data_IF_356969925589
#
_entry.id   IF_356969925589
#
_cell.length_a   1.000
_cell.length_b   1.000
_cell.length_c   1.000
_cell.angle_alpha   90.00
_cell.angle_beta   90.00
_cell.angle_gamma   90.00
#
_symmetry.space_group_name_H-M   'P 1'
#
loop_
_entity.id
_entity.type
_entity.pdbx_description
1 polymer ?
#
# COMPACT_ATOMS: atom_id res chain seq x y z
N UNK A 1 14.93 23.60 -4.77
CA UNK A 1 15.41 22.76 -3.76
C UNK A 1 15.87 21.73 -4.05
N UNK A 2 17.11 21.19 -4.57
CA UNK A 2 17.61 19.91 -4.75
C UNK A 2 18.13 19.40 -3.81
N UNK A 3 17.71 18.21 -3.26
CA UNK A 3 17.89 17.72 -1.89
C UNK A 3 19.48 16.93 -2.45
N UNK A 4 20.44 17.23 -1.51
CA UNK A 4 22.08 17.22 -2.14
C UNK A 4 21.70 15.44 -2.70
N UNK A 5 22.18 15.07 -3.52
CA UNK A 5 22.64 13.89 -3.72
C UNK A 5 23.46 12.90 -2.77
N UNK A 6 24.44 13.73 -2.30
CA UNK A 6 24.97 12.91 -1.07
C UNK A 6 24.15 12.51 -0.01
N UNK A 7 23.31 13.25 0.49
CA UNK A 7 22.11 12.84 1.63
C UNK A 7 21.15 12.43 1.32
N UNK A 8 20.80 12.28 0.44
CA UNK A 8 20.03 10.76 -0.44
C UNK A 8 20.51 9.53 0.06
N UNK A 9 22.11 9.69 -0.39
CA UNK A 9 23.16 8.11 -0.46
C UNK A 9 23.12 7.56 1.12
N UNK A 10 23.27 8.81 1.60
CA UNK A 10 23.99 8.50 3.03
C UNK A 10 22.69 7.72 3.71
N UNK A 11 21.71 8.58 3.47
CA UNK A 11 20.17 8.42 4.35
C UNK A 11 19.48 7.10 3.83
N UNK A 12 19.84 7.26 2.38
CA UNK A 12 19.06 5.88 1.33
C UNK A 12 18.42 4.68 2.02
N UNK A 13 19.22 4.04 3.31
CA UNK A 13 18.39 2.85 3.22
C UNK A 13 17.19 3.24 5.23
N UNK A 14 17.71 4.34 5.38
CA UNK A 14 16.87 4.99 6.58
C UNK A 14 15.49 5.52 5.33
N UNK A 15 15.57 6.19 3.99
CA UNK A 15 14.17 7.09 3.53
C UNK A 15 13.68 5.90 3.04
N UNK A 16 13.81 4.50 2.85
CA UNK A 16 13.24 3.50 1.67
C UNK A 16 13.29 2.81 2.89
N UNK A 17 13.93 2.04 4.05
CA UNK A 17 13.73 1.21 4.96
C UNK A 17 12.75 1.17 5.82
N UNK A 18 12.45 2.66 6.37
CA UNK A 18 11.78 2.63 7.61
C UNK A 18 10.04 2.57 6.73
N UNK A 19 9.73 3.30 5.90
CA UNK A 19 8.65 3.37 5.29
C UNK A 19 7.97 1.61 5.21
N UNK A 20 9.00 0.73 4.59
CA UNK A 20 8.67 -0.30 4.09
C UNK A 20 8.32 -1.07 5.70
N UNK A 21 9.07 -1.04 6.73
CA UNK A 21 9.28 -1.66 7.63
C UNK A 21 7.40 -0.90 8.27
N UNK A 22 7.21 0.22 8.33
CA UNK A 22 6.06 -0.10 8.85
C UNK A 22 4.99 -0.23 7.98
N UNK A 23 5.01 -0.48 6.82
CA UNK A 23 4.12 -0.69 5.53
C UNK A 23 4.17 -2.33 5.88
N UNK A 24 4.91 -3.23 6.07
CA UNK A 24 4.81 -4.37 6.53
C UNK A 24 4.00 -4.36 8.04
N UNK A 25 4.75 -4.26 8.67
CA UNK A 25 3.57 -3.90 10.21
C UNK A 25 2.18 -3.97 10.13
N UNK A 26 1.82 -3.08 9.02
CA UNK A 26 0.41 -2.78 8.94
C UNK A 26 -0.39 -3.88 9.03
N UNK A 27 -0.06 -4.83 8.13
CA UNK A 27 -0.95 -5.95 7.92
C UNK A 27 -1.42 -6.86 8.93
N UNK A 28 -0.63 -7.13 10.37
CA UNK A 28 -0.39 -8.19 11.57
C UNK A 28 -1.21 -6.74 12.54
N UNK A 29 -1.33 -5.36 12.42
CA UNK A 29 -2.08 -4.24 13.21
C UNK A 29 -3.36 -4.20 12.74
N UNK A 30 -3.66 -4.34 11.54
CA UNK A 30 -5.22 -4.35 11.29
C UNK A 30 -5.51 -5.73 11.89
N UNK A 31 -5.15 -7.36 11.86
CA UNK A 31 -6.00 -7.59 12.35
C UNK A 31 -6.13 -7.68 13.73
N UNK A 32 -5.03 -7.01 14.37
CA UNK A 32 -5.21 -6.81 16.06
C UNK A 32 -6.49 -5.43 15.97
N UNK A 33 -6.64 -4.65 15.12
CA UNK A 33 -7.80 -3.72 15.50
C UNK A 33 -8.69 -4.47 14.97
N UNK A 34 -9.21 -4.85 13.80
CA UNK A 34 -10.47 -5.63 13.36
C UNK A 34 -10.67 -6.45 14.80
N UNK A 35 -10.23 -6.67 15.71
CA UNK A 35 -10.77 -7.72 16.98
C UNK A 35 -11.41 -6.52 18.36
N UNK A 36 -11.29 -5.43 17.91
CA UNK A 36 -11.84 -4.08 18.51
C UNK A 36 -12.59 -3.61 18.04
N UNK A 37 -12.50 -3.18 16.18
CA UNK A 37 -13.08 -2.19 15.68
C UNK A 37 -13.77 -2.55 14.32
N UNK A 38 -14.80 -2.54 13.95
CA UNK A 38 -15.12 -2.74 12.64
C UNK A 38 -14.29 -2.32 11.64
N UNK A 39 -14.63 -3.08 10.36
CA UNK A 39 -13.32 -2.22 9.52
C UNK A 39 -13.27 -0.79 9.05
N UNK A 40 -14.61 -0.71 9.07
CA UNK A 40 -14.68 0.60 8.18
C UNK A 40 -14.42 1.78 9.30
N UNK A 41 -14.75 1.62 10.87
CA UNK A 41 -13.98 2.49 11.89
C UNK A 41 -12.84 2.38 12.08
N UNK A 42 -12.08 1.43 11.77
CA UNK A 42 -10.65 1.28 11.78
C UNK A 42 -9.93 2.17 10.34
N UNK A 43 -10.43 1.78 9.33
CA UNK A 43 -10.13 2.60 8.02
C UNK A 43 -10.30 4.21 8.48
N UNK A 44 -11.63 4.67 8.89
CA UNK A 44 -11.51 6.25 9.16
C UNK A 44 -10.82 6.62 10.22
N UNK A 45 -10.28 5.86 11.86
CA UNK A 45 -9.06 6.27 12.39
C UNK A 45 -7.81 6.35 11.80
N UNK A 46 -7.54 5.30 11.04
CA UNK A 46 -6.38 5.34 10.75
C UNK A 46 -6.06 6.45 9.56
N UNK A 47 -7.34 6.59 8.45
CA UNK A 47 -7.37 8.22 7.80
C UNK A 47 -7.18 9.39 8.62
N UNK A 48 -7.75 9.42 9.56
CA UNK A 48 -8.19 10.61 10.62
C UNK A 48 -6.78 10.79 11.03
N UNK A 49 -6.22 9.56 11.68
CA UNK A 49 -4.81 10.37 12.16
C UNK A 49 -3.66 10.44 11.08
N UNK A 50 -3.64 9.83 10.15
CA UNK A 50 -2.82 10.44 8.73
C UNK A 50 -3.05 11.68 8.49
N UNK A 51 -4.11 12.03 8.28
CA UNK A 51 -4.67 13.18 7.64
C UNK A 51 -4.19 14.24 8.44
N UNK A 52 -4.42 14.27 10.01
CA UNK A 52 -4.08 15.25 11.27
C UNK A 52 -2.24 15.37 11.22
N UNK A 53 -1.78 14.33 10.74
CA UNK A 53 -0.75 14.46 10.89
C UNK A 53 0.13 15.15 9.41
N UNK A 54 -0.28 14.83 8.34
CA UNK A 54 -0.02 15.98 7.12
C UNK A 54 -0.73 17.13 6.89
N UNK A 55 -1.78 17.60 7.59
CA UNK A 55 -2.32 18.61 8.17
C UNK A 55 -1.40 19.65 8.85
N UNK A 56 -0.91 19.05 9.96
CA UNK A 56 0.03 19.58 10.91
C UNK A 56 1.78 19.98 9.62
N UNK A 57 2.16 18.90 9.34
CA UNK A 57 2.98 18.74 8.52
C UNK A 57 2.95 20.17 7.09
N UNK A 58 1.88 20.19 6.49
CA UNK A 58 1.58 21.27 5.58
C UNK A 58 1.53 22.81 6.19
N UNK A 59 0.76 22.42 7.33
CA UNK A 59 0.61 24.18 8.09
C UNK A 59 2.29 24.80 8.71
N UNK A 60 3.05 23.73 8.76
CA UNK A 60 4.34 23.74 9.32
C UNK A 60 5.32 24.23 8.46
N UNK A 61 5.47 23.59 7.09
CA UNK A 61 6.27 23.54 5.87
C UNK A 61 5.37 24.36 4.77
N UNK A 62 4.25 25.25 5.12
CA UNK A 62 3.58 25.93 3.88
C UNK A 62 4.09 26.61 2.70
N UNK A 63 5.42 27.15 3.24
CA UNK A 63 5.98 27.52 2.01
C UNK A 63 6.72 26.31 1.17
N UNK A 64 6.55 25.51 1.43
CA UNK A 64 7.55 24.46 0.68
C UNK A 64 6.30 23.82 -0.72
N UNK A 65 4.89 24.31 -0.11
CA UNK A 65 3.78 23.38 -1.44
C UNK A 65 3.95 24.43 -2.23
N UNK A 66 3.53 24.02 -3.09
CA UNK A 66 3.01 24.70 -4.68
C UNK A 66 1.63 25.23 -4.05
N UNK A 67 1.23 26.29 -4.79
CA UNK A 67 -0.05 26.63 -5.07
C UNK A 67 -0.93 25.54 -5.62
N UNK A 68 -2.00 25.59 -4.41
CA UNK A 68 -3.15 24.14 -5.11
C UNK A 68 -4.18 25.06 -6.59
N UNK A 69 -4.51 24.62 -7.24
CA UNK A 69 -4.85 25.05 -8.68
C UNK A 69 -6.56 24.29 -8.48
N UNK A 70 -7.76 25.07 -8.44
CA UNK A 70 -8.89 24.44 -8.69
C UNK A 70 -9.08 23.18 -9.71
N UNK A 71 -8.50 23.62 -10.36
CA UNK A 71 -8.63 22.29 -11.97
C UNK A 71 -7.65 21.28 -10.88
N UNK A 72 -7.05 21.12 -10.35
CA UNK A 72 -6.63 19.76 -9.68
C UNK A 72 -7.61 19.30 -8.21
N UNK A 73 -8.71 20.31 -8.25
CA UNK A 73 -9.45 19.42 -7.05
C UNK A 73 -10.06 17.87 -7.41
N UNK A 74 -10.91 17.67 -8.54
CA UNK A 74 -11.35 16.13 -8.74
C UNK A 74 -10.48 15.44 -9.24
N UNK A 75 -9.15 15.26 -9.92
CA UNK A 75 -8.26 14.63 -9.96
C UNK A 75 -7.42 14.15 -8.75
N UNK A 76 -7.30 15.16 -7.71
CA UNK A 76 -7.04 14.81 -6.83
C UNK A 76 -8.05 14.10 -6.00
N UNK A 77 -9.49 13.87 -5.44
CA UNK A 77 -10.38 13.89 -5.09
C UNK A 77 -10.49 12.29 -5.42
N UNK A 78 -10.26 12.18 -6.50
CA UNK A 78 -11.14 10.65 -7.25
C UNK A 78 -9.69 9.96 -7.04
N UNK A 79 -8.21 10.06 -7.00
CA UNK A 79 -7.14 9.46 -6.54
C UNK A 79 -7.27 9.18 -4.98
N UNK A 80 -7.50 10.04 -4.42
CA UNK A 80 -8.00 9.90 -2.76
C UNK A 80 -8.85 9.16 -2.85
N UNK A 81 -10.12 8.99 -3.20
CA UNK A 81 -11.28 8.28 -2.47
C UNK A 81 -10.78 6.64 -3.29
N UNK A 82 -10.20 6.82 -4.66
CA UNK A 82 -9.81 5.36 -5.33
C UNK A 82 -9.23 4.92 -4.61
N UNK A 83 -7.98 5.54 -4.51
CA UNK A 83 -6.64 4.87 -4.18
C UNK A 83 -6.65 4.71 -2.23
N UNK A 84 -7.17 5.98 -2.19
CA UNK A 84 -6.75 5.79 -0.67
C UNK A 84 -8.24 5.08 0.10
N UNK A 85 -9.36 5.34 -0.05
CA UNK A 85 -10.25 4.97 1.06
C UNK A 85 -11.14 3.55 0.28
N UNK A 86 -11.33 3.80 -0.48
CA UNK A 86 -11.84 2.29 -1.26
C UNK A 86 -10.49 1.18 -1.07
N UNK A 87 -8.81 1.67 -1.26
CA UNK A 87 -8.18 1.06 -0.99
C UNK A 87 -8.18 0.26 0.81
N UNK A 88 -7.94 1.17 1.53
CA UNK A 88 -8.04 0.71 3.15
C UNK A 88 -9.15 -0.23 3.47
N UNK A 89 -10.48 0.08 2.63
CA UNK A 89 -12.04 -0.25 3.18
C UNK A 89 -11.73 -1.76 2.67
N UNK A 90 -11.41 -1.77 1.17
CA UNK A 90 -11.18 -3.64 0.89
C UNK A 90 -10.26 -4.26 1.47
N UNK A 91 -9.00 -3.39 1.88
CA UNK A 91 -8.26 -4.13 3.07
C UNK A 91 -8.54 -4.27 4.07
N UNK A 92 -8.70 -3.57 4.66
CA UNK A 92 -9.65 -4.21 6.01
C UNK A 92 -10.38 -4.75 6.34
N UNK A 93 -11.45 -4.82 5.16
CA UNK A 93 -12.92 -6.15 5.16
C UNK A 93 -12.05 -7.23 4.77
N UNK A 94 -11.05 -7.17 3.76
CA UNK A 94 -10.50 -8.28 3.24
C UNK A 94 -10.21 -9.31 4.46
N UNK A 95 -9.00 -8.41 5.39
CA UNK A 95 -8.32 -9.28 6.53
C UNK A 95 -9.58 -9.33 7.39
N UNK A 96 -10.73 -9.64 7.73
CA UNK A 96 -11.60 -10.14 8.94
C UNK A 96 -11.62 -11.56 8.58
N UNK A 97 -11.19 -11.64 7.10
CA UNK A 97 -11.26 -13.37 6.68
C UNK A 97 -9.92 -14.19 5.73
N UNK A 98 -9.43 -13.22 6.19
CA UNK A 98 -7.80 -13.64 5.25
C UNK A 98 -7.18 -13.44 6.65
N UNK A 99 -5.37 -14.54 6.66
CA UNK A 99 -4.62 -13.62 7.45
C UNK A 99 -3.33 -13.10 6.74
N UNK A 100 -2.83 -12.07 7.66
CA UNK A 100 -1.83 -11.12 7.36
C UNK A 100 -0.74 -11.14 6.27
N UNK A 101 -0.42 -12.89 6.52
CA UNK A 101 0.11 -13.44 5.05
C UNK A 101 -0.72 -13.59 3.94
N UNK A 102 -2.10 -14.11 4.09
CA UNK A 102 -2.42 -14.29 2.67
C UNK A 102 -3.03 -12.66 2.07
N UNK A 103 -3.01 -11.79 2.72
CA UNK A 103 -3.71 -10.35 2.24
C UNK A 103 -2.00 -10.00 1.99
N UNK A 104 -0.76 -9.93 2.40
CA UNK A 104 0.30 -9.16 2.46
C UNK A 104 0.55 -9.94 0.96
N UNK A 105 0.31 -11.29 0.30
CA UNK A 105 0.94 -12.26 -0.73
C UNK A 105 0.00 -11.73 -1.98
N UNK A 106 -1.38 -11.44 -1.48
CA UNK A 106 -2.56 -10.94 -2.43
C UNK A 106 -2.03 -9.09 -2.98
N UNK A 107 -1.32 -8.49 -2.01
CA UNK A 107 -1.05 -7.31 -2.27
C UNK A 107 0.35 -6.90 -3.15
N UNK A 108 0.93 -8.17 -2.67
CA UNK A 108 2.36 -8.24 -3.25
C UNK A 108 1.88 -8.36 -4.89
N UNK A 109 0.74 -8.25 -5.02
CA UNK A 109 0.58 -8.79 -6.94
C UNK A 109 0.63 -7.25 -7.44
N UNK A 110 0.52 -6.33 -6.77
CA UNK A 110 0.38 -4.82 -7.45
C UNK A 110 1.35 -4.24 -8.45
N UNK A 111 2.15 -4.46 -7.71
CA UNK A 111 3.16 -4.57 -9.32
C UNK A 111 3.52 -5.61 -10.64
N UNK A 112 2.44 -6.15 -10.51
CA UNK A 112 1.92 -6.94 -11.73
C UNK A 112 0.77 -6.05 -12.50
N UNK A 113 -0.27 -5.88 -11.47
CA UNK A 113 -1.37 -4.76 -11.89
C UNK A 113 -0.85 -3.60 -12.55
N UNK A 114 0.14 -2.97 -11.81
CA UNK A 114 0.61 -1.54 -12.54
C UNK A 114 0.92 -1.57 -13.72
N UNK A 115 1.97 -2.54 -13.88
CA UNK A 115 2.85 -2.96 -15.50
C UNK A 115 1.58 -3.12 -16.71
N UNK A 116 0.50 -4.07 -15.99
CA UNK A 116 -0.31 -4.73 -17.47
C UNK A 116 -0.95 -3.36 -17.63
N UNK A 117 -1.79 -2.49 -16.28
CA UNK A 117 -2.26 -1.16 -16.73
C UNK A 117 -1.22 -0.23 -17.18
N UNK A 118 -0.04 0.34 -16.52
CA UNK A 118 1.00 1.29 -17.79
C UNK A 118 1.09 0.87 -19.05
N UNK A 119 1.09 -0.77 -19.54
CA UNK A 119 0.88 -1.00 -21.29
C UNK A 119 -0.24 -0.61 -21.67
N UNK A 120 -1.23 -0.98 -20.88
CA UNK A 120 -2.59 -0.60 -21.74
C UNK A 120 -2.66 0.57 -21.85
N UNK A 121 -3.03 1.40 -20.94
CA UNK A 121 -3.26 2.60 -20.75
C UNK A 121 -2.90 3.54 -21.26
N UNK A 122 -1.13 3.43 -20.99
CA UNK A 122 0.23 4.22 -21.08
C UNK A 122 0.63 3.80 -22.05
N UNK A 123 0.42 3.10 -23.10
CA UNK A 123 1.18 2.15 -24.57
C UNK A 123 2.80 1.76 -23.84
N UNK A 124 3.09 1.65 -22.54
CA UNK A 124 4.35 1.93 -22.15
C UNK A 124 5.18 0.35 -22.52
N UNK A 125 6.69 0.40 -22.61
CA UNK A 125 7.36 -0.43 -23.28
C UNK A 125 7.56 -1.39 -22.30
N UNK A 126 7.22 -2.40 -22.06
CA UNK A 126 7.89 -3.36 -20.81
C UNK A 126 9.30 -3.54 -20.66
N UNK A 127 9.81 -3.52 -19.94
CA UNK A 127 10.92 -3.87 -19.96
C UNK A 127 11.66 -5.43 -19.58
N UNK A 128 12.30 -6.25 -20.07
CA UNK A 128 12.75 -7.32 -19.49
C UNK A 128 13.13 -7.68 -18.19
N UNK A 129 13.96 -6.60 -17.90
CA UNK A 129 14.13 -6.59 -16.55
C UNK A 129 13.51 -5.96 -15.27
N UNK A 130 12.47 -4.89 -15.49
CA UNK A 130 11.49 -4.71 -14.79
C UNK A 130 10.92 -6.30 -14.38
N UNK A 131 10.03 -7.03 -15.62
CA UNK A 131 9.20 -8.30 -15.16
C UNK A 131 9.70 -9.27 -14.57
N UNK A 132 11.67 -9.07 -14.84
CA UNK A 132 12.03 -10.33 -14.16
C UNK A 132 12.20 -10.07 -12.88
N UNK A 133 12.22 -8.71 -12.51
CA UNK A 133 12.46 -8.27 -11.14
C UNK A 133 11.04 -8.27 -10.32
N UNK A 134 9.97 -8.42 -10.76
CA UNK A 134 8.55 -8.87 -10.33
C UNK A 134 9.03 -10.25 -10.10
N UNK A 135 8.97 -10.94 -10.96
CA UNK A 135 9.01 -12.65 -10.59
C UNK A 135 9.87 -12.91 -9.78
N UNK A 136 11.48 -12.56 -9.50
CA UNK A 136 12.16 -12.55 -8.37
C UNK A 136 11.43 -11.72 -6.98
N UNK A 137 10.97 -10.53 -7.41
CA UNK A 137 9.79 -10.50 -6.14
C UNK A 137 9.08 -11.13 -5.34
N UNK A 138 7.77 -11.25 -6.21
CA UNK A 138 7.08 -12.10 -6.09
C UNK A 138 7.60 -13.98 -5.71
N UNK A 139 8.39 -14.47 -6.26
CA UNK A 139 9.07 -16.00 -5.59
C UNK A 139 9.31 -15.76 -4.35
N UNK A 140 10.39 -14.55 -3.81
CA UNK A 140 10.54 -14.10 -2.78
C UNK A 140 9.89 -13.83 -1.62
N UNK A 141 8.37 -13.18 -1.77
CA UNK A 141 7.25 -13.48 -0.81
C UNK A 141 6.40 -14.64 -0.65
N UNK A 142 6.31 -15.42 -1.85
CA UNK A 142 6.03 -16.93 -1.65
C UNK A 142 7.05 -17.49 -1.03
N UNK A 143 8.14 -17.74 -0.94
CA UNK A 143 9.00 -18.46 -0.03
C UNK A 143 9.33 -18.08 1.21
N UNK A 144 8.81 -16.66 1.11
CA UNK A 144 8.66 -16.61 3.00
C UNK A 144 7.74 -16.35 3.65
N UNK A 145 6.28 -16.52 3.11
CA UNK A 145 5.18 -16.90 3.16
C UNK A 145 4.55 -18.77 3.46
N UNK A 146 5.11 -19.53 3.00
CA UNK A 146 5.66 -20.64 2.32
C UNK A 146 6.25 -21.52 3.79
N UNK A 147 7.38 -20.80 4.00
CA UNK A 147 8.99 -21.18 4.64
C UNK A 147 8.99 -20.46 5.87
N UNK A 148 8.98 -19.10 5.51
CA UNK A 148 9.36 -17.78 6.64
C UNK A 148 9.38 -17.90 8.23
N UNK A 149 7.90 -18.77 8.30
CA UNK A 149 7.39 -19.28 10.07
C UNK A 149 6.65 -20.05 10.13
N UNK A 150 7.58 -21.13 10.64
CA UNK A 150 6.26 -22.42 10.88
C UNK A 150 4.93 -22.34 11.08
N UNK A 151 4.59 -21.50 12.02
CA UNK A 151 3.53 -20.96 12.56
C UNK A 151 2.53 -20.13 11.54
N UNK A 152 3.40 -19.59 10.71
CA UNK A 152 2.57 -18.41 9.70
C UNK A 152 1.58 -19.47 8.38
N UNK A 153 0.21 -19.28 8.79
CA UNK A 153 -0.93 -20.21 7.93
C UNK A 153 -1.43 -19.01 7.00
N UNK A 154 -1.08 -19.49 5.48
CA UNK A 154 -2.03 -18.97 4.45
C UNK A 154 -3.60 -19.42 4.67
N UNK A 155 -4.33 -18.60 4.99
CA UNK A 155 -5.99 -19.25 5.88
C UNK A 155 -6.68 -17.82 5.16
N UNK A 156 -7.44 -18.63 4.34
CA UNK A 156 -8.84 -18.12 3.67
C UNK A 156 -9.76 -17.97 3.92
N UNK A 157 -10.47 -17.82 4.88
CA UNK A 157 -12.23 -18.36 5.53
C UNK A 157 -13.41 -18.24 4.89
N UNK A 158 -13.09 -17.22 3.77
CA UNK A 158 -14.10 -16.90 2.67
C UNK A 158 -13.46 -16.08 1.41
N UNK A 159 -13.44 -16.57 0.22
CA UNK A 159 -13.59 -16.15 -0.84
C UNK A 159 -13.67 -14.86 -1.04
N UNK A 160 -14.57 -14.26 -0.50
CA UNK A 160 -15.05 -12.49 -0.50
C UNK A 160 -14.08 -11.66 0.22
N UNK A 161 -13.86 -12.37 1.15
CA UNK A 161 -12.71 -11.80 1.74
C UNK A 161 -11.12 -11.57 1.11
N UNK A 162 -10.78 -12.59 0.15
CA UNK A 162 -9.55 -12.72 -1.08
C UNK A 162 -9.85 -12.08 -2.12
N UNK A 163 -11.61 -11.71 -2.23
CA UNK A 163 -11.59 -10.87 -3.18
C UNK A 163 -12.01 -9.36 -2.79
N UNK A 164 -12.19 -8.82 -1.95
CA UNK A 164 -11.65 -7.62 -1.43
C UNK A 164 -10.20 -7.24 -1.22
N UNK A 165 -9.29 -8.23 -0.85
CA UNK A 165 -8.33 -7.28 -0.73
C UNK A 165 -7.38 -7.88 -2.33
N UNK A 166 -8.02 -8.33 -3.37
CA UNK A 166 -8.00 -8.02 -4.50
C UNK A 166 -7.75 -7.02 -4.65
N UNK A 167 -9.46 -6.51 -4.51
CA UNK A 167 -10.13 -5.14 -5.67
C UNK A 167 -9.05 -4.06 -5.16
N UNK A 168 -8.54 -4.27 -3.72
CA UNK A 168 -7.69 -3.40 -2.65
C UNK A 168 -6.11 -3.31 -3.33
N UNK A 169 -5.86 -4.50 -4.41
CA UNK A 169 -4.95 -4.53 -5.44
C UNK A 169 -4.65 -3.70 -6.65
N UNK A 170 -6.09 -3.48 -6.96
CA UNK A 170 -6.45 -2.93 -8.34
C UNK A 170 -6.44 -1.70 -8.16
N UNK A 171 -6.42 -1.25 -7.03
CA UNK A 171 -6.67 0.15 -6.72
C UNK A 171 -5.72 1.38 -6.37
#
# INVERSE_FOLDING_TARGET
MMVSTSFVETYFFLVVGLPVVFWACAFPLIIVGLRELSPVNLAILRLFIASMIFLFLVLFQRKRFSPFHKKDILPLFLLGFVGVSVYHLSLNYGEQFVSAGAASLIIATIPIFVVVLAKVFLSEVLDKRILLGIIISLAGVVIISLWGNPDARIEIDYISGALAVVLASLV
#
